data_IF_285936498312
#
_entry.id   IF_285936498312
#
_cell.length_a   1.000
_cell.length_b   1.000
_cell.length_c   1.000
_cell.angle_alpha   90.00
_cell.angle_beta   90.00
_cell.angle_gamma   90.00
#
_symmetry.space_group_name_H-M   'P 1'
#
loop_
_entity.id
_entity.type
_entity.pdbx_description
1 polymer ?
#
# COMPACT_ATOMS: atom_id res chain seq x y z
N UNK A 1 -19.10 6.60 27.96
CA UNK A 1 -18.36 7.32 27.41
C UNK A 1 -17.10 6.74 27.26
N UNK A 2 -16.47 6.14 27.84
CA UNK A 2 -14.81 5.31 27.69
C UNK A 2 -14.87 4.32 26.86
N UNK A 3 -16.47 3.42 26.27
CA UNK A 3 -16.45 2.31 25.53
C UNK A 3 -16.03 2.81 24.27
N UNK A 4 -17.31 4.22 23.51
CA UNK A 4 -16.99 4.52 22.26
C UNK A 4 -15.36 4.80 21.93
N UNK A 5 -14.88 5.60 22.88
CA UNK A 5 -13.51 5.64 22.07
C UNK A 5 -12.35 4.36 21.41
N UNK A 6 -12.31 3.25 22.63
CA UNK A 6 -12.34 2.28 22.32
C UNK A 6 -12.43 1.55 21.34
N UNK A 7 -13.77 1.38 20.85
CA UNK A 7 -14.63 0.96 19.34
C UNK A 7 -13.74 1.92 18.22
N UNK A 8 -13.33 3.00 18.26
CA UNK A 8 -13.23 4.07 17.34
C UNK A 8 -11.68 3.78 16.85
N UNK A 9 -11.03 3.82 17.96
CA UNK A 9 -9.85 3.56 18.06
C UNK A 9 -9.20 1.89 17.34
N UNK A 10 -10.06 1.28 17.69
CA UNK A 10 -9.88 -0.54 17.09
C UNK A 10 -10.31 -0.35 15.49
N UNK A 11 -11.62 0.59 15.44
CA UNK A 11 -11.94 0.73 13.83
C UNK A 11 -11.11 1.57 13.08
N UNK A 12 -10.18 2.13 13.37
CA UNK A 12 -9.17 3.23 12.75
C UNK A 12 -7.73 2.06 12.56
N UNK A 13 -7.84 1.08 13.40
CA UNK A 13 -6.04 0.16 13.47
C UNK A 13 -6.85 -0.86 11.99
N UNK A 14 -8.16 -1.27 12.30
CA UNK A 14 -8.62 -2.08 11.59
C UNK A 14 -8.37 -1.82 10.38
N UNK A 15 -8.91 -0.77 10.34
CA UNK A 15 -8.76 0.21 8.46
C UNK A 15 -7.74 0.36 8.11
N UNK A 16 -6.58 0.69 9.01
CA UNK A 16 -5.10 0.88 8.57
C UNK A 16 -4.62 -0.37 7.97
N UNK A 17 -4.95 -1.53 9.19
CA UNK A 17 -4.29 -2.69 8.65
C UNK A 17 -5.02 -3.22 7.26
N UNK A 18 -6.01 -3.21 6.77
CA UNK A 18 -6.56 -3.05 5.17
C UNK A 18 -5.91 -2.42 3.77
N UNK A 19 -5.87 -1.54 4.68
CA UNK A 19 -4.76 -0.38 3.69
C UNK A 19 -3.43 -0.81 3.44
N UNK A 20 -2.44 -1.11 4.30
CA UNK A 20 -1.13 -1.78 4.36
C UNK A 20 -1.31 -3.31 3.38
N UNK A 21 -2.02 -4.05 3.81
CA UNK A 21 -2.44 -5.50 2.83
C UNK A 21 -2.53 -5.45 1.51
N UNK A 22 -3.22 -3.83 1.29
CA UNK A 22 -3.13 -3.49 -0.22
C UNK A 22 -2.07 -3.42 -0.55
N UNK A 23 -0.96 -2.69 0.08
CA UNK A 23 0.40 -2.21 -0.53
C UNK A 23 1.50 -3.30 -0.32
N UNK A 24 2.33 -3.38 -1.35
CA UNK A 24 3.46 -4.27 -1.88
C UNK A 24 4.76 -3.26 -1.80
N UNK A 25 5.72 -3.24 -1.02
CA UNK A 25 6.67 -2.52 -1.15
C UNK A 25 7.65 -3.57 -1.68
N UNK A 26 8.40 -2.74 -2.68
CA UNK A 26 9.60 -3.53 -2.88
C UNK A 26 10.67 -3.36 -3.30
N UNK A 27 12.00 -3.73 -3.33
CA UNK A 27 13.19 -2.94 -3.37
C UNK A 27 13.85 -2.88 -4.84
N UNK A 28 12.70 -3.00 -5.60
CA UNK A 28 13.05 -2.64 -7.19
C UNK A 28 13.28 -0.46 -7.26
N UNK A 29 14.53 -0.31 -7.48
CA UNK A 29 14.55 0.60 -7.71
C UNK A 29 13.88 1.43 -8.59
N UNK A 30 13.10 2.97 -8.77
CA UNK A 30 12.83 3.83 -9.59
C UNK A 30 13.17 5.57 -9.22
N UNK A 31 13.04 5.84 -10.54
CA UNK A 31 13.02 7.32 -10.30
C UNK A 31 11.52 7.61 -10.85
N UNK A 32 10.43 7.22 -11.39
CA UNK A 32 9.11 7.32 -11.87
C UNK A 32 8.13 6.38 -11.81
N UNK A 33 7.21 6.84 -11.28
CA UNK A 33 5.81 5.37 -11.03
C UNK A 33 5.77 4.78 -12.12
N UNK A 34 5.89 4.98 -13.34
CA UNK A 34 5.61 4.53 -14.58
C UNK A 34 6.61 3.23 -14.80
N UNK A 35 8.16 3.33 -14.32
CA UNK A 35 8.64 2.09 -14.26
C UNK A 35 8.35 0.88 -13.55
N UNK A 36 7.32 0.72 -12.42
CA UNK A 36 6.93 0.29 -11.66
C UNK A 36 5.66 -0.58 -12.11
N UNK A 37 5.18 0.02 -13.35
CA UNK A 37 3.56 -0.55 -13.70
C UNK A 37 3.59 -2.01 -14.25
N UNK A 38 4.98 -2.36 -15.16
CA UNK A 38 4.98 -3.68 -15.73
C UNK A 38 5.28 -4.20 -14.45
N UNK A 39 6.47 -4.12 -13.18
CA UNK A 39 6.60 -4.60 -11.98
C UNK A 39 5.15 -5.20 -11.14
N UNK A 40 4.63 -4.64 -10.89
CA UNK A 40 3.24 -4.22 -10.30
C UNK A 40 2.20 -5.08 -11.22
N UNK A 41 2.28 -5.81 -12.46
CA UNK A 41 1.23 -6.11 -13.35
C UNK A 41 1.72 -7.73 -13.03
N UNK A 42 2.78 -8.10 -12.67
CA UNK A 42 3.62 -9.56 -12.59
C UNK A 42 3.53 -9.70 -11.12
N UNK A 43 3.47 -9.12 -10.55
CA UNK A 43 3.20 -9.19 -8.99
C UNK A 43 1.97 -9.15 -8.51
N UNK A 44 1.04 -7.88 -8.96
CA UNK A 44 0.18 -8.11 -8.23
C UNK A 44 -1.43 -8.19 -9.49
N UNK A 45 -1.10 -8.27 -10.28
CA UNK A 45 -1.91 -8.37 -11.88
C UNK A 45 -2.72 -6.89 -11.88
N UNK A 46 -2.22 -5.89 -11.11
CA UNK A 46 -2.49 -4.30 -11.00
C UNK A 46 -1.57 -3.85 -12.11
N UNK A 47 -2.07 -2.88 -12.35
CA UNK A 47 -1.30 -1.53 -12.79
C UNK A 47 -0.81 -0.36 -11.77
N UNK A 48 -1.55 -0.43 -11.35
CA UNK A 48 -1.50 1.08 -9.93
C UNK A 48 0.18 0.76 -9.21
N UNK A 49 0.45 1.49 -9.81
CA UNK A 49 1.96 1.48 -9.23
C UNK A 49 2.58 3.03 -8.28
N UNK A 50 3.68 3.29 -7.41
CA UNK A 50 3.59 4.82 -6.78
C UNK A 50 5.18 4.55 -7.10
N UNK A 51 6.12 5.10 -7.43
CA UNK A 51 8.09 5.27 -7.50
C UNK A 51 7.85 5.81 -5.55
N UNK A 52 8.05 5.78 -4.51
CA UNK A 52 8.47 6.13 -3.57
C UNK A 52 9.60 6.04 -2.68
N UNK A 53 10.21 7.03 -2.15
CA UNK A 53 11.58 6.61 -1.74
C UNK A 53 12.70 6.08 -2.18
N UNK A 54 12.34 6.17 -4.06
CA UNK A 54 13.37 5.66 -4.79
C UNK A 54 13.21 4.22 -4.89
N UNK A 55 11.94 3.91 -4.08
CA UNK A 55 11.34 2.21 -4.61
C UNK A 55 10.01 1.87 -4.97
N UNK A 56 9.93 0.90 -5.63
CA UNK A 56 8.15 0.68 -6.31
C UNK A 56 7.75 0.37 -5.53
N UNK A 57 6.27 0.67 -4.73
CA UNK A 57 5.79 0.35 -4.50
C UNK A 57 3.86 -0.10 -5.02
N UNK A 58 3.43 -1.58 -5.07
CA UNK A 58 2.25 -1.69 -5.95
C UNK A 58 1.35 -2.16 -4.80
N UNK A 59 0.01 -1.19 -5.38
CA UNK A 59 -1.36 -1.84 -4.71
C UNK A 59 -2.21 -2.81 -5.61
N UNK A 60 -2.37 -3.71 -4.76
CA UNK A 60 -3.67 -5.01 -5.17
C UNK A 60 -4.98 -3.95 -5.55
#
# INVERSE_FOLDING_TARGET
MKTSAIVIIAFLICSMLILCESQIHTEVPCKYSGQCVQLCIILVNNKNAKCSNDTCTCYR
#
